data_IF_780371400670
#
_entry.id   IF_780371400670
#
_cell.length_a   1.000
_cell.length_b   1.000
_cell.length_c   1.000
_cell.angle_alpha   90.00
_cell.angle_beta   90.00
_cell.angle_gamma   90.00
#
_symmetry.space_group_name_H-M   'P 1'
#
loop_
_entity.id
_entity.type
_entity.pdbx_description
1 polymer ?
#
# COMPACT_ATOMS: atom_id res chain seq x y z
N UNK A 1 10.63 5.35 27.89
CA UNK A 1 9.50 3.76 27.70
C UNK A 1 10.49 2.40 27.33
N UNK A 2 10.20 1.75 27.50
CA UNK A 2 10.71 0.17 27.17
C UNK A 2 9.71 0.06 25.60
N UNK A 3 10.48 -0.23 24.87
CA UNK A 3 10.05 -0.64 23.31
C UNK A 3 9.15 -2.18 23.45
N UNK A 4 8.42 -1.73 22.84
CA UNK A 4 7.72 -3.18 22.47
C UNK A 4 8.31 -4.57 21.99
N UNK A 5 9.70 -4.41 21.79
CA UNK A 5 10.20 -5.45 21.43
C UNK A 5 10.41 -6.23 19.58
N UNK A 6 9.19 -4.79 18.89
CA UNK A 6 9.24 -5.40 17.50
C UNK A 6 10.51 -4.05 16.69
N UNK A 7 11.05 -4.46 16.02
CA UNK A 7 11.45 -3.46 15.04
C UNK A 7 10.93 -3.71 13.60
N UNK A 8 10.78 -2.48 13.41
CA UNK A 8 9.94 -2.22 12.04
C UNK A 8 10.88 -1.48 11.06
N UNK A 9 11.48 -2.49 10.09
CA UNK A 9 12.22 -2.35 8.98
C UNK A 9 11.77 -1.79 8.20
N UNK A 10 12.03 -0.29 7.94
CA UNK A 10 11.10 0.60 6.26
C UNK A 10 12.04 0.42 5.29
N UNK A 11 11.87 -0.07 4.46
CA UNK A 11 12.36 -0.48 2.89
C UNK A 11 11.78 1.29 2.30
N UNK A 12 12.56 1.81 2.08
CA UNK A 12 12.69 3.50 1.76
C UNK A 12 12.25 3.57 0.14
N UNK A 13 11.13 4.34 -0.37
CA UNK A 13 10.66 4.33 -1.59
C UNK A 13 11.09 5.46 -2.13
N UNK A 14 12.16 5.04 -3.22
CA UNK A 14 13.20 6.21 -4.24
C UNK A 14 13.82 7.08 -2.88
N UNK A 15 14.63 6.08 -2.17
CA UNK A 15 15.63 6.64 -0.83
C UNK A 15 14.92 7.59 0.13
N UNK A 16 14.05 7.25 0.45
CA UNK A 16 12.84 8.17 0.71
C UNK A 16 11.87 7.14 1.98
N UNK A 17 12.29 7.06 3.56
CA UNK A 17 11.88 6.62 4.16
C UNK A 17 9.65 6.62 4.63
N UNK A 18 9.22 5.58 4.52
CA UNK A 18 7.84 5.51 4.29
C UNK A 18 6.98 5.25 5.38
N UNK A 19 7.23 4.90 6.86
CA UNK A 19 7.08 4.31 8.16
C UNK A 19 6.52 5.89 8.65
N UNK A 20 6.85 6.97 8.62
CA UNK A 20 6.26 7.83 9.30
C UNK A 20 5.30 8.12 8.45
N UNK A 21 4.82 8.41 6.86
CA UNK A 21 4.21 8.68 6.05
C UNK A 21 3.14 8.20 6.09
N UNK A 22 2.86 6.42 6.53
CA UNK A 22 1.79 5.59 6.39
C UNK A 22 1.59 5.84 7.81
N UNK A 23 2.27 5.67 8.55
CA UNK A 23 1.54 5.69 10.11
C UNK A 23 1.56 6.39 11.47
N UNK A 24 2.12 7.60 11.18
CA UNK A 24 2.08 8.87 12.08
C UNK A 24 1.65 10.19 10.89
N UNK A 25 0.79 9.67 10.08
CA UNK A 25 -0.11 10.93 9.27
C UNK A 25 -1.00 11.14 10.05
N UNK A 26 -1.49 12.31 10.41
CA UNK A 26 -2.28 13.07 10.68
C UNK A 26 -3.70 13.04 9.89
N UNK A 27 -4.93 12.88 10.35
CA UNK A 27 -6.32 13.13 9.48
C UNK A 27 -6.01 14.17 8.30
N UNK A 28 -6.69 13.70 7.16
CA UNK A 28 -6.03 14.70 6.00
C UNK A 28 -4.66 15.26 6.05
N UNK A 29 -3.63 14.80 6.63
CA UNK A 29 -2.84 15.48 6.48
C UNK A 29 -1.64 14.61 5.81
N UNK A 30 -0.88 14.78 4.84
CA UNK A 30 0.32 13.89 4.46
C UNK A 30 1.24 13.99 5.02
N UNK A 31 1.76 13.72 6.22
CA UNK A 31 3.28 13.42 6.28
C UNK A 31 4.15 13.56 5.17
N UNK A 32 5.43 14.17 4.69
CA UNK A 32 5.99 14.14 3.24
C UNK A 32 7.01 12.37 3.75
N UNK A 33 6.84 11.28 2.49
CA UNK A 33 7.69 10.23 2.26
C UNK A 33 9.53 10.81 2.82
N UNK A 34 9.97 10.30 3.67
CA UNK A 34 11.44 10.99 4.22
C UNK A 34 11.45 11.80 5.37
N UNK A 35 10.37 11.97 6.08
CA UNK A 35 10.43 12.88 7.03
C UNK A 35 10.70 11.91 8.43
N UNK A 36 11.20 11.70 9.52
CA UNK A 36 11.44 11.45 10.54
C UNK A 36 11.36 11.52 11.74
N UNK A 37 11.19 12.54 11.83
CA UNK A 37 10.08 13.51 13.61
C UNK A 37 9.05 14.64 12.95
N UNK A 38 7.93 14.06 12.48
CA UNK A 38 7.09 14.41 11.95
C UNK A 38 5.53 13.61 12.35
N UNK A 39 4.25 14.14 12.45
CA UNK A 39 2.95 13.01 12.57
C UNK A 39 3.00 13.35 13.75
N UNK A 40 2.20 12.43 14.40
CA UNK A 40 1.30 11.72 15.52
C UNK A 40 2.00 11.60 16.30
N UNK A 41 3.31 10.77 16.19
CA UNK A 41 4.34 9.82 17.47
C UNK A 41 3.47 8.41 17.45
N UNK A 42 2.74 8.05 16.32
CA UNK A 42 1.92 6.37 16.63
C UNK A 42 2.74 5.83 16.83
N UNK A 43 4.00 5.44 15.95
CA UNK A 43 4.89 4.17 15.99
C UNK A 43 5.72 4.11 17.66
N UNK A 44 6.16 5.57 17.84
CA UNK A 44 6.42 5.48 19.17
C UNK A 44 5.55 5.40 20.52
N UNK A 45 4.55 6.36 20.08
CA UNK A 45 3.83 5.27 21.35
C UNK A 45 3.54 4.27 21.49
N UNK A 46 3.03 3.70 20.04
CA UNK A 46 2.92 1.80 19.90
C UNK A 46 4.34 1.08 20.64
N UNK A 47 5.72 1.80 20.68
CA UNK A 47 6.97 1.32 21.08
C UNK A 47 7.50 0.70 20.17
N UNK A 48 7.52 0.87 18.91
CA UNK A 48 8.36 0.52 17.29
C UNK A 48 9.63 0.76 17.84
N UNK A 49 10.62 0.19 17.87
CA UNK A 49 11.66 0.27 17.04
C UNK A 49 11.79 0.12 15.70
N UNK A 50 12.02 1.14 14.86
CA UNK A 50 12.04 1.68 13.43
C UNK A 50 13.32 2.26 12.92
N UNK A 51 13.86 1.00 12.15
CA UNK A 51 15.06 1.11 11.31
C UNK A 51 14.91 1.69 9.78
N UNK A 52 15.81 2.68 9.08
CA UNK A 52 15.08 2.80 7.55
C UNK A 52 16.73 2.69 6.91
N UNK A 53 16.44 1.54 5.88
CA UNK A 53 17.56 1.00 5.21
C UNK A 53 17.79 1.07 3.83
N UNK A 54 18.72 2.05 3.45
CA UNK A 54 18.85 2.71 2.11
C UNK A 54 19.69 1.61 1.24
N UNK A 55 18.86 1.12 0.30
CA UNK A 55 19.29 0.11 -0.88
C UNK A 55 19.26 0.28 -2.16
N UNK A 56 18.48 1.29 -2.23
CA UNK A 56 18.37 2.14 -3.87
C UNK A 56 19.63 2.32 -4.78
N UNK A 57 20.42 2.33 -5.78
CA UNK A 57 21.43 3.17 -6.58
C UNK A 57 20.63 4.74 -6.81
N UNK A 58 21.75 5.74 -6.32
CA UNK A 58 21.67 6.85 -6.50
C UNK A 58 20.70 7.53 -5.05
N UNK A 59 20.35 6.82 -4.50
CA UNK A 59 19.23 7.33 -3.35
C UNK A 59 20.36 6.94 -1.99
N UNK A 60 21.20 7.20 -1.75
CA UNK A 60 22.38 7.36 -0.35
C UNK A 60 23.41 5.67 -0.37
N UNK A 61 23.16 5.08 -1.52
CA UNK A 61 23.87 3.53 -1.70
C UNK A 61 24.52 3.37 -3.10
N UNK A 62 26.50 3.15 -2.71
CA UNK A 62 26.89 2.98 -4.10
C UNK A 62 26.54 1.23 -4.25
N UNK A 63 26.08 0.87 -5.15
CA UNK A 63 26.21 -0.89 -5.60
C UNK A 63 27.32 -1.19 -6.37
N UNK A 64 28.40 -2.18 -5.72
CA UNK A 64 29.14 -2.72 -6.73
C UNK A 64 28.89 -2.77 -7.81
N UNK A 65 30.25 -2.44 -8.76
CA UNK A 65 29.83 -2.94 -10.06
C UNK A 65 30.88 -4.09 -10.48
N UNK A 66 30.83 -4.50 -11.89
CA UNK A 66 31.97 -5.61 -12.68
C UNK A 66 31.78 -5.36 -13.96
N UNK A 67 32.74 -5.29 -14.53
CA UNK A 67 32.93 -5.59 -16.31
C UNK A 67 32.17 -6.84 -16.95
N UNK A 68 31.37 -6.74 -17.62
CA UNK A 68 31.04 -7.92 -18.33
C UNK A 68 32.12 -8.30 -19.71
N UNK A 69 32.23 -9.41 -20.52
CA UNK A 69 32.66 -9.77 -21.55
C UNK A 69 32.72 -8.63 -22.53
N UNK A 70 32.06 -8.23 -22.48
CA UNK A 70 31.72 -6.70 -23.70
C UNK A 70 32.18 -5.77 -23.36
N UNK A 71 32.39 -5.31 -22.07
CA UNK A 71 33.56 -4.28 -21.15
C UNK A 71 32.33 -3.14 -20.56
N UNK A 72 31.14 -4.11 -20.77
CA UNK A 72 30.28 -3.19 -20.38
C UNK A 72 29.92 -2.90 -18.65
N UNK A 73 30.03 -2.00 -18.10
CA UNK A 73 29.69 -2.06 -16.79
C UNK A 73 28.27 -2.33 -16.26
N UNK A 74 27.93 -3.47 -14.90
CA UNK A 74 26.98 -4.12 -14.70
C UNK A 74 27.40 -3.89 -13.24
N UNK A 75 26.17 -3.93 -12.47
CA UNK A 75 26.05 -4.35 -10.89
C UNK A 75 25.75 -5.79 -10.15
N UNK A 76 26.09 -6.10 -9.63
CA UNK A 76 25.98 -7.53 -9.16
C UNK A 76 24.55 -7.55 -9.08
N UNK A 77 24.09 -8.52 -9.08
CA UNK A 77 22.53 -9.23 -8.78
C UNK A 77 22.61 -9.35 -7.25
N UNK A 78 21.29 -9.00 -6.64
CA UNK A 78 20.46 -9.25 -5.33
C UNK A 78 21.60 -8.61 -4.13
N UNK A 79 22.38 -7.22 -4.75
CA UNK A 79 23.29 -6.91 -3.88
C UNK A 79 22.42 -5.86 -3.29
N UNK A 80 20.95 -4.97 -3.41
CA UNK A 80 20.26 -4.53 -2.88
C UNK A 80 19.76 -5.40 -1.65
N UNK A 81 18.94 -6.53 -2.21
CA UNK A 81 18.78 -7.84 -1.16
C UNK A 81 19.40 -7.86 -0.45
N UNK A 82 20.58 -8.27 -0.22
CA UNK A 82 21.72 -8.78 0.90
C UNK A 82 22.09 -7.23 2.01
N UNK A 83 22.03 -5.85 1.08
CA UNK A 83 22.04 -4.97 2.31
C UNK A 83 20.69 -4.95 2.82
N UNK A 84 19.53 -5.08 2.74
CA UNK A 84 18.42 -5.08 3.79
C UNK A 84 18.24 -6.72 4.64
N UNK A 85 18.77 -7.83 4.16
CA UNK A 85 18.83 -8.73 4.78
C UNK A 85 19.96 -8.83 6.38
N UNK A 86 21.20 -8.56 5.82
CA UNK A 86 22.25 -8.32 6.36
C UNK A 86 22.26 -6.80 7.66
N UNK A 87 21.99 -6.13 6.98
CA UNK A 87 21.58 -4.95 7.99
C UNK A 87 20.39 -5.15 9.20
N UNK A 88 19.30 -5.77 8.52
CA UNK A 88 18.49 -6.87 9.58
C UNK A 88 18.36 -7.85 10.01
N UNK A 89 19.30 -8.33 10.21
CA UNK A 89 20.01 -9.40 10.95
C UNK A 89 21.10 -8.89 11.58
N UNK A 90 22.16 -7.99 11.38
CA UNK A 90 22.52 -7.32 12.29
C UNK A 90 21.72 -6.81 13.68
N UNK A 91 20.55 -5.90 13.44
CA UNK A 91 20.01 -5.07 14.05
C UNK A 91 18.98 -5.77 15.29
N UNK A 92 19.06 -7.22 14.47
CA UNK A 92 17.50 -8.32 15.05
C UNK A 92 18.26 -8.94 16.10
N UNK A 93 19.51 -9.56 15.48
CA UNK A 93 20.66 -11.09 16.20
C UNK A 93 22.10 -10.50 16.73
N UNK A 94 22.72 -9.59 16.55
CA UNK A 94 23.45 -9.79 16.24
C UNK A 94 24.22 -8.95 17.75
N UNK A 95 25.14 -9.15 18.71
CA UNK A 95 25.70 -8.10 19.47
C UNK A 95 27.07 -7.15 18.69
N UNK A 96 27.65 -7.55 17.61
CA UNK A 96 28.41 -6.75 16.87
C UNK A 96 28.70 -7.13 15.70
N UNK A 97 29.18 -6.10 14.57
CA UNK A 97 29.55 -6.65 13.41
C UNK A 97 30.87 -7.02 13.20
N UNK A 98 31.40 -7.57 11.81
CA UNK A 98 32.74 -8.19 11.43
C UNK A 98 33.68 -7.38 11.88
N UNK A 99 33.68 -5.77 12.52
CA UNK A 99 34.93 -4.54 12.64
C UNK A 99 34.45 -4.33 14.00
N UNK A 100 33.59 -4.90 14.80
CA UNK A 100 33.68 -4.91 16.36
C UNK A 100 32.46 -3.64 16.32
N UNK A 101 31.79 -3.13 15.71
CA UNK A 101 30.65 -2.25 16.80
C UNK A 101 30.07 -2.88 17.09
N UNK A 102 29.25 -2.68 18.22
CA UNK A 102 28.03 -2.37 18.63
C UNK A 102 26.86 -2.92 17.94
N UNK A 103 26.07 -3.72 18.35
CA UNK A 103 24.51 -3.54 18.06
C UNK A 103 23.74 -2.59 19.13
N UNK A 104 22.97 -1.37 18.96
CA UNK A 104 22.32 -1.09 19.73
C UNK A 104 21.27 -1.47 20.35
N UNK A 105 21.15 -2.13 19.61
CA UNK A 105 19.02 -2.95 19.69
C UNK A 105 20.00 -4.58 20.14
N UNK A 106 21.35 -4.85 20.25
CA UNK A 106 21.30 -6.27 20.83
C UNK A 106 19.77 -6.98 22.28
N UNK A 107 19.78 -8.02 21.80
CA UNK A 107 19.12 -8.25 22.88
C UNK A 107 17.75 -7.83 23.26
N UNK A 108 17.15 -6.56 22.45
CA UNK A 108 16.06 -6.12 22.49
C UNK A 108 14.93 -6.40 21.75
N UNK A 109 15.28 -7.02 20.24
CA UNK A 109 14.29 -6.98 19.35
C UNK A 109 13.85 -8.74 19.81
N UNK A 110 12.87 -8.62 19.67
CA UNK A 110 12.01 -10.23 19.56
C UNK A 110 11.36 -10.60 18.50
N UNK A 111 11.24 -9.69 16.94
CA UNK A 111 10.31 -10.07 16.40
C UNK A 111 10.65 -8.79 15.48
N UNK A 112 10.43 -8.84 14.22
CA UNK A 112 10.84 -8.32 12.77
C UNK A 112 9.66 -8.24 11.89
N UNK A 113 9.12 -6.92 11.72
CA UNK A 113 8.47 -6.74 10.17
C UNK A 113 8.96 -5.95 9.58
N UNK A 114 9.11 -6.15 8.25
CA UNK A 114 9.59 -5.72 6.58
C UNK A 114 8.04 -4.94 6.60
N UNK A 115 8.85 -3.91 5.94
CA UNK A 115 7.48 -2.81 5.76
C UNK A 115 8.05 -2.38 4.45
N UNK A 116 6.75 -2.24 3.19
CA UNK A 116 7.00 -2.11 2.06
C UNK A 116 5.58 -1.19 1.82
N UNK A 117 6.04 -0.26 0.73
CA UNK A 117 4.92 0.54 -0.08
C UNK A 117 5.20 0.74 -1.38
N UNK A 118 4.18 0.45 -2.46
CA UNK A 118 4.80 0.48 -3.81
C UNK A 118 5.23 -0.09 -3.92
N UNK A 119 6.75 0.58 -4.56
CA UNK A 119 7.95 0.20 -4.92
C UNK A 119 8.73 -0.91 -4.11
N UNK A 120 8.73 -0.55 -2.99
CA UNK A 120 9.13 -1.64 -2.44
C UNK A 120 8.81 -2.27 -1.35
N UNK A 121 7.26 -2.25 -2.09
CA UNK A 121 6.19 -3.67 -1.29
C UNK A 121 6.46 -4.89 -2.85
N UNK A 122 6.64 -4.15 -3.85
CA UNK A 122 7.35 -4.80 -5.07
C UNK A 122 8.55 -5.47 -4.93
N UNK A 123 9.50 -4.65 -3.87
CA UNK A 123 10.63 -5.22 -3.42
C UNK A 123 11.03 -6.48 -2.65
N UNK A 124 9.84 -6.35 -1.51
CA UNK A 124 9.55 -7.35 -0.29
C UNK A 124 9.17 -8.63 -1.50
N UNK A 125 8.53 -8.57 -2.29
CA UNK A 125 7.84 -9.59 -2.64
C UNK A 125 9.05 -10.23 -3.61
N UNK A 126 9.81 -9.80 -4.22
CA UNK A 126 11.27 -9.78 -5.03
C UNK A 126 12.28 -10.67 -3.78
N UNK A 127 12.11 -10.21 -2.69
CA UNK A 127 13.10 -10.69 -1.68
C UNK A 127 12.84 -11.65 -1.21
N UNK A 128 11.23 -12.26 -0.78
CA UNK A 128 10.51 -13.24 -0.59
C UNK A 128 11.24 -14.54 -1.40
N UNK A 129 11.09 -14.25 -2.57
CA UNK A 129 10.47 -14.89 -3.87
C UNK A 129 11.90 -15.87 -3.80
N UNK A 130 13.08 -14.82 -4.14
CA UNK A 130 14.62 -15.12 -4.05
C UNK A 130 14.97 -15.43 -2.54
N UNK A 131 14.78 -16.15 -1.61
CA UNK A 131 14.79 -16.45 -0.24
C UNK A 131 16.01 -15.78 0.49
N UNK A 132 16.02 -14.29 0.35
CA UNK A 132 16.30 -13.66 1.37
C UNK A 132 16.23 -13.16 2.61
N UNK A 133 14.82 -13.87 3.04
CA UNK A 133 14.14 -13.96 3.80
C UNK A 133 14.67 -14.86 4.86
N UNK A 134 15.67 -15.58 4.75
CA UNK A 134 16.55 -16.49 5.65
C UNK A 134 18.16 -16.37 5.82
N UNK A 135 18.19 -16.32 6.99
CA UNK A 135 19.56 -16.08 7.50
C UNK A 135 20.44 -17.38 8.01
N UNK A 136 21.09 -18.44 7.53
CA UNK A 136 21.73 -19.41 8.36
C UNK A 136 19.95 -20.74 8.63
N UNK A 137 19.30 -20.63 7.50
CA UNK A 137 18.29 -21.51 7.75
C UNK A 137 17.27 -20.84 9.02
N UNK A 138 17.53 -19.52 9.95
CA UNK A 138 16.89 -18.44 10.54
C UNK A 138 15.74 -17.83 9.49
N UNK A 139 14.49 -17.33 10.03
CA UNK A 139 13.73 -16.74 9.24
C UNK A 139 13.82 -15.00 9.65
N UNK A 140 14.35 -14.25 8.85
CA UNK A 140 14.71 -12.93 9.14
C UNK A 140 13.22 -11.96 9.71
N UNK A 141 12.34 -11.84 8.50
CA UNK A 141 10.90 -11.14 8.72
C UNK A 141 10.25 -11.75 9.10
N UNK A 142 9.83 -11.83 10.38
CA UNK A 142 8.73 -12.90 11.07
C UNK A 142 7.20 -12.60 10.11
N UNK A 143 7.31 -10.97 10.24
CA UNK A 143 6.39 -10.19 9.73
C UNK A 143 6.09 -9.31 8.45
N UNK A 144 5.56 -9.37 7.60
CA UNK A 144 5.36 -8.19 6.19
C UNK A 144 4.11 -7.47 5.94
N UNK A 145 4.18 -6.63 6.12
CA UNK A 145 3.54 -5.17 5.72
C UNK A 145 3.61 -4.12 4.47
N UNK A 146 2.88 -4.80 3.30
CA UNK A 146 2.91 -4.62 1.90
C UNK A 146 1.56 -3.24 2.13
N UNK A 147 1.81 -2.38 1.54
CA UNK A 147 0.80 -1.23 0.53
C UNK A 147 0.86 -0.97 -0.65
N UNK A 148 0.26 -1.69 -1.97
CA UNK A 148 -0.25 -0.46 -2.66
C UNK A 148 1.26 -1.68 -3.50
N UNK A 149 1.62 -2.69 -3.63
CA UNK A 149 2.88 -3.44 -4.33
C UNK A 149 1.82 -4.10 -6.07
N UNK A 150 0.16 -4.34 -5.71
CA UNK A 150 -0.63 -4.80 -6.87
C UNK A 150 0.15 -6.18 -7.00
N UNK A 151 0.33 -6.61 -8.68
CA UNK A 151 0.87 -7.24 -9.08
C UNK A 151 2.28 -7.36 -9.42
N UNK A 152 2.64 -6.31 -9.37
CA UNK A 152 4.00 -5.89 -9.64
C UNK A 152 5.21 -7.02 -8.63
N UNK A 153 6.59 -7.08 -9.01
CA UNK A 153 7.67 -7.25 -8.77
C UNK A 153 8.85 -6.69 -9.44
N UNK A 154 10.27 -6.91 -8.69
CA UNK A 154 11.03 -5.65 -8.91
C UNK A 154 11.97 -6.96 -9.39
N UNK A 155 12.91 -6.94 -10.33
CA UNK A 155 13.84 -7.58 -11.12
C UNK A 155 14.91 -7.21 -11.02
N UNK A 156 16.08 -7.13 -9.99
CA UNK A 156 17.21 -6.41 -9.69
C UNK A 156 18.46 -7.31 -10.21
N UNK A 157 17.84 -7.93 -11.76
CA UNK A 157 19.15 -8.28 -12.29
C UNK A 157 20.37 -7.06 -12.97
N UNK A 158 21.36 -7.96 -13.28
CA UNK A 158 22.51 -7.03 -13.77
C UNK A 158 21.98 -6.22 -15.30
N UNK A 159 21.72 -4.87 -15.13
CA UNK A 159 21.51 -4.65 -16.72
C UNK A 159 22.68 -3.32 -16.61
N UNK A 160 22.57 -3.12 -17.70
CA UNK A 160 23.48 -2.05 -18.10
C UNK A 160 22.80 -0.58 -18.01
N UNK A 161 23.57 0.62 -16.91
CA UNK A 161 23.10 1.97 -16.69
C UNK A 161 22.25 1.86 -15.58
N UNK A 162 22.64 3.27 -14.67
CA UNK A 162 22.04 3.42 -13.74
C UNK A 162 20.42 3.01 -13.93
N UNK A 163 19.33 3.14 -14.96
CA UNK A 163 18.67 3.44 -14.99
C UNK A 163 17.62 1.93 -14.79
N UNK A 164 18.45 0.96 -14.62
CA UNK A 164 18.10 -0.50 -14.34
C UNK A 164 18.34 -0.73 -13.33
N UNK A 165 19.60 -0.53 -12.69
CA UNK A 165 20.05 -1.90 -11.69
C UNK A 165 19.56 -2.15 -9.91
N UNK A 166 18.43 -1.05 -10.09
CA UNK A 166 17.95 -0.57 -8.46
C UNK A 166 16.43 -0.59 -8.34
N UNK A 167 15.91 -0.95 -9.33
CA UNK A 167 14.22 -0.03 -9.16
C UNK A 167 14.12 0.86 -9.61
N UNK A 168 14.54 1.14 -10.57
CA UNK A 168 14.13 2.61 -11.47
C UNK A 168 13.26 2.12 -12.29
N UNK A 169 11.91 2.87 -11.57
CA UNK A 169 10.79 3.01 -12.22
C UNK A 169 10.38 3.61 -13.41
N UNK A 170 10.37 2.93 -14.82
CA UNK A 170 10.82 3.47 -15.89
C UNK A 170 9.81 4.16 -16.11
N UNK A 171 9.76 5.34 -16.63
CA UNK A 171 8.73 6.72 -16.52
C UNK A 171 7.42 6.20 -16.88
N UNK A 172 6.70 6.73 -15.92
CA UNK A 172 5.15 6.84 -16.17
C UNK A 172 4.16 6.87 -17.66
N UNK A 173 5.18 7.36 -18.23
CA UNK A 173 4.56 8.10 -19.95
C UNK A 173 4.58 6.27 -20.38
N UNK A 174 5.23 6.24 -20.25
CA UNK A 174 5.18 4.27 -20.95
C UNK A 174 4.66 3.40 -19.93
N UNK A 175 2.98 3.14 -20.39
CA UNK A 175 3.09 2.08 -19.28
C UNK A 175 3.08 0.62 -19.15
N UNK A 176 3.89 -0.05 -20.07
CA UNK A 176 4.46 -0.82 -20.21
C UNK A 176 5.68 -1.31 -19.40
N UNK A 177 6.38 -0.68 -19.15
CA UNK A 177 7.45 0.12 -18.55
C UNK A 177 7.34 0.15 -16.76
N UNK A 178 6.31 0.57 -16.97
CA UNK A 178 5.90 1.02 -15.29
C UNK A 178 5.88 -0.37 -13.83
N UNK A 179 7.05 -1.12 -14.29
CA UNK A 179 7.71 -2.16 -13.75
C UNK A 179 6.52 -3.25 -13.77
N UNK A 180 5.80 -3.49 -14.52
CA UNK A 180 4.71 -4.53 -15.35
C UNK A 180 5.50 -5.27 -16.38
N UNK A 181 7.01 -5.20 -17.11
CA UNK A 181 7.15 -5.74 -17.69
C UNK A 181 7.14 -7.05 -17.11
N UNK A 182 7.01 -7.93 -15.97
CA UNK A 182 7.14 -8.85 -15.36
C UNK A 182 6.03 -9.23 -15.09
N UNK A 183 6.25 -10.95 -15.42
CA UNK A 183 5.10 -11.69 -15.01
C UNK A 183 4.18 -11.45 -13.44
N UNK A 184 3.16 -11.15 -13.57
CA UNK A 184 2.27 -10.88 -12.45
C UNK A 184 2.24 -12.00 -11.58
N UNK A 185 2.79 -11.47 -10.04
CA UNK A 185 3.48 -12.01 -9.07
C UNK A 185 2.16 -12.52 -7.82
N UNK A 186 1.60 -13.49 -8.17
CA UNK A 186 0.44 -12.90 -7.24
C UNK A 186 0.75 -13.51 -5.52
N UNK A 187 -0.02 -12.82 -4.56
CA UNK A 187 0.87 -13.38 -3.18
C UNK A 187 1.10 -15.17 -2.68
N UNK A 188 -0.09 -15.24 -3.45
CA UNK A 188 -0.28 -17.13 -2.90
C UNK A 188 1.30 -17.65 -3.65
N UNK A 189 1.61 -17.10 -5.16
CA UNK A 189 2.64 -17.47 -5.46
C UNK A 189 3.80 -16.80 -5.04
N UNK A 190 4.14 -16.10 -4.30
CA UNK A 190 5.28 -15.55 -3.42
C UNK A 190 5.12 -16.26 -2.18
N UNK A 191 4.44 -16.66 -1.45
CA UNK A 191 5.00 -17.83 -0.17
C UNK A 191 4.70 -19.38 -0.70
N UNK A 192 4.06 -19.88 -1.79
CA UNK A 192 4.39 -20.98 -2.48
C UNK A 192 5.83 -21.07 -2.97
N UNK A 193 6.50 -20.32 -3.57
CA UNK A 193 8.09 -20.17 -3.84
C UNK A 193 9.00 -20.08 -2.49
N UNK A 194 8.24 -19.45 -1.35
CA UNK A 194 9.13 -19.34 -0.32
C UNK A 194 9.04 -20.89 0.44
N UNK A 195 7.94 -21.31 0.54
CA UNK A 195 7.74 -23.00 0.76
C UNK A 195 9.15 -23.59 -0.24
N UNK A 196 8.80 -23.87 -1.41
CA UNK A 196 9.85 -24.26 -2.29
C UNK A 196 11.13 -24.48 -2.04
N UNK A 197 12.22 -22.97 -1.71
CA UNK A 197 12.77 -22.69 -1.00
C UNK A 197 13.41 -23.87 0.34
N UNK A 198 12.07 -24.32 0.67
CA UNK A 198 12.35 -24.91 2.44
C UNK A 198 12.52 -23.86 3.38
N UNK A 199 12.33 -22.57 2.95
CA UNK A 199 12.27 -21.52 4.15
C UNK A 199 10.50 -21.79 4.97
N UNK A 200 10.84 -20.74 6.32
CA UNK A 200 9.62 -20.39 6.95
C UNK A 200 8.95 -19.72 6.27
N UNK A 201 7.81 -19.15 5.69
CA UNK A 201 6.97 -18.37 5.34
C UNK A 201 6.60 -17.25 6.15
N UNK A 202 7.06 -16.04 6.26
CA UNK A 202 6.37 -14.73 7.47
C UNK A 202 4.89 -14.70 6.79
N UNK A 203 4.65 -14.11 8.02
CA UNK A 203 3.06 -13.58 8.15
C UNK A 203 2.70 -12.11 7.53
N UNK A 204 1.35 -12.11 6.93
CA UNK A 204 1.87 -10.98 6.07
C UNK A 204 0.53 -10.44 5.57
N UNK A 205 0.54 -9.14 6.04
CA UNK A 205 -0.28 -8.56 5.50
C UNK A 205 -0.33 -7.59 4.06
N UNK A 206 -1.36 -7.49 3.28
CA UNK A 206 -0.94 -7.29 2.02
C UNK A 206 -2.26 -6.13 1.61
N UNK A 207 -2.29 -4.82 1.85
CA UNK A 207 -3.18 -4.06 1.49
C UNK A 207 -3.36 -3.44 -0.22
N UNK A 208 -4.39 -3.31 -0.72
CA UNK A 208 -4.43 -2.16 -2.01
C UNK A 208 -5.80 -1.11 -1.41
N UNK A 209 -5.29 -0.44 -2.65
CA UNK A 209 -6.26 0.67 -2.38
C UNK A 209 -6.97 0.46 -4.01
N UNK A 210 -8.71 0.97 -3.86
CA UNK A 210 -9.45 1.08 -5.76
C UNK A 210 -8.06 1.54 -6.65
N UNK A 211 -7.42 2.51 -6.68
CA UNK A 211 -7.14 3.25 -7.43
C UNK A 211 -5.58 1.83 -7.93
N UNK A 212 -5.25 1.13 -6.91
CA UNK A 212 -4.22 -0.07 -7.70
C UNK A 212 -4.63 -1.43 -8.41
N UNK A 213 -5.81 -1.25 -8.32
CA UNK A 213 -7.08 -1.98 -9.81
C UNK A 213 -7.01 -1.56 -10.86
N UNK A 214 -7.06 -0.17 -11.22
CA UNK A 214 -7.12 0.79 -12.21
C UNK A 214 -5.66 1.10 -12.85
N UNK A 215 -4.72 1.40 -12.29
CA UNK A 215 -3.62 2.24 -12.20
C UNK A 215 -2.21 1.34 -12.23
N UNK A 216 -2.18 0.10 -11.58
CA UNK A 216 -1.34 -0.91 -11.43
C UNK A 216 -2.16 -2.70 -11.35
N UNK A 217 -3.02 -3.36 -12.01
CA UNK A 217 -3.37 -4.23 -12.38
C UNK A 217 -3.59 -5.21 -10.97
N UNK A 218 -3.76 -4.36 -9.79
CA UNK A 218 -3.78 -5.10 -8.23
C UNK A 218 -4.50 -6.49 -8.77
N UNK A 219 -5.80 -6.60 -9.65
CA UNK A 219 -6.37 -8.01 -9.86
C UNK A 219 -5.25 -9.38 -10.32
N UNK A 220 -4.48 -8.93 -11.18
CA UNK A 220 -3.48 -10.09 -11.04
C UNK A 220 -2.67 -10.23 -10.54
N UNK A 221 -2.66 -9.39 -9.04
CA UNK A 221 -2.10 -9.63 -7.50
C UNK A 221 -2.48 -10.89 -6.86
N UNK A 222 -4.01 -10.63 -7.43
CA UNK A 222 -5.16 -12.10 -6.57
C UNK A 222 -5.25 -13.28 -7.33
N UNK A 223 -5.28 -12.81 -9.02
CA UNK A 223 -5.42 -14.52 -10.00
C UNK A 223 -3.96 -14.95 -10.51
N UNK A 224 -3.47 -13.87 -10.33
CA UNK A 224 -1.65 -14.41 -11.32
C UNK A 224 -1.98 -14.15 -12.76
N UNK A 225 -1.29 -14.70 -13.26
CA UNK A 225 -1.42 -14.82 -15.01
C UNK A 225 -2.23 -14.83 -15.64
N UNK A 226 -3.23 -15.42 -15.46
CA UNK A 226 -4.61 -16.33 -15.93
C UNK A 226 -5.33 -14.71 -15.80
N UNK A 227 -5.64 -14.14 -14.67
CA UNK A 227 -6.47 -13.05 -14.59
C UNK A 227 -7.82 -13.54 -14.80
N UNK A 228 -8.40 -14.72 -14.68
CA UNK A 228 -9.74 -15.12 -14.42
C UNK A 228 -10.46 -15.35 -12.86
N UNK A 229 -9.50 -15.80 -12.16
CA UNK A 229 -10.06 -16.73 -10.78
C UNK A 229 -9.20 -16.05 -9.84
N UNK A 230 -9.52 -15.58 -8.43
CA UNK A 230 -8.89 -15.38 -7.20
C UNK A 230 -8.23 -16.79 -7.23
N UNK A 231 -6.87 -16.73 -6.71
CA UNK A 231 -6.35 -18.25 -6.22
C UNK A 231 -6.31 -17.65 -4.35
N UNK A 232 -6.39 -19.22 -3.78
CA UNK A 232 -6.67 -19.07 -2.59
C UNK A 232 -5.40 -18.27 -1.62
N UNK A 233 -5.98 -17.57 -0.90
CA UNK A 233 -4.82 -17.15 0.02
C UNK A 233 -4.65 -17.70 0.83
N UNK A 234 -3.21 -18.39 1.46
CA UNK A 234 -2.14 -19.17 2.58
C UNK A 234 -3.58 -18.42 3.93
N UNK A 235 -2.39 -19.66 4.87
CA UNK A 235 -3.15 -19.03 6.10
C UNK A 235 -2.73 -18.19 6.88
N UNK A 236 -1.63 -17.75 6.50
CA UNK A 236 -0.60 -16.89 7.54
C UNK A 236 -0.14 -15.11 6.18
N UNK A 237 -1.66 -15.29 5.63
CA UNK A 237 -1.90 -14.11 4.59
C UNK A 237 -3.20 -13.74 5.05
N UNK A 238 -2.97 -12.59 4.93
CA UNK A 238 -4.68 -11.33 4.70
C UNK A 238 -4.59 -10.50 4.13
N UNK A 239 -5.40 -9.84 3.45
CA UNK A 239 -5.56 -8.99 1.92
C UNK A 239 -6.49 -7.91 2.56
N UNK A 240 -6.29 -7.20 2.27
CA UNK A 240 -7.35 -6.12 2.43
C UNK A 240 -7.41 -5.26 1.28
N UNK A 241 -8.55 -4.65 0.56
CA UNK A 241 -8.81 -3.91 -0.63
C UNK A 241 -9.41 -2.86 0.46
N UNK A 242 -9.06 -1.23 0.13
CA UNK A 242 -9.63 0.17 0.61
C UNK A 242 -10.37 0.39 -0.11
N UNK A 243 -11.73 0.46 -0.36
CA UNK A 243 -12.59 0.77 -0.97
C UNK A 243 -12.65 2.41 -1.31
N UNK A 244 -12.64 3.23 -2.15
CA UNK A 244 -12.26 4.17 -2.86
C UNK A 244 -10.97 5.04 -2.47
N UNK A 245 -10.75 4.10 -2.09
CA UNK A 245 -8.98 4.62 -1.63
C UNK A 245 -7.87 5.23 -3.14
N UNK A 246 -7.25 6.23 -2.79
CA UNK A 246 -6.33 6.06 -3.81
C UNK A 246 -4.93 5.39 -3.47
N UNK A 247 -4.10 5.40 -4.42
CA UNK A 247 -2.46 5.12 -4.20
C UNK A 247 -1.66 5.56 -3.28
N UNK A 248 -1.73 7.16 -3.78
CA UNK A 248 -1.05 8.00 -2.88
C UNK A 248 -2.31 8.88 -2.40
N UNK A 249 -2.16 9.74 -1.65
CA UNK A 249 -2.94 10.87 -0.73
C UNK A 249 -2.27 12.08 -1.13
N UNK A 250 -3.19 13.17 -1.69
CA UNK A 250 -2.55 14.19 -2.51
C UNK A 250 -3.29 15.54 -2.24
N UNK A 251 -3.32 15.50 -0.25
CA UNK A 251 -4.08 16.79 0.45
C UNK A 251 -3.49 18.02 -0.54
N UNK A 252 -4.22 19.27 -0.08
CA UNK A 252 -4.00 20.28 -0.74
C UNK A 252 -3.85 21.13 -2.27
N UNK A 253 -3.30 19.72 -3.06
CA UNK A 253 -3.31 19.63 -4.09
C UNK A 253 -4.57 20.33 -5.00
N UNK A 254 -4.74 21.59 -5.20
CA UNK A 254 -5.45 22.36 -6.16
C UNK A 254 -6.16 21.62 -7.70
N UNK A 255 -7.26 21.41 -7.68
CA UNK A 255 -7.63 20.99 -9.05
C UNK A 255 -7.53 21.98 -10.29
N UNK A 256 -7.16 21.51 -11.07
CA UNK A 256 -7.20 22.58 -12.21
C UNK A 256 -6.57 23.40 -13.09
N UNK A 257 -4.83 23.02 -12.32
CA UNK A 257 -3.73 23.68 -12.62
C UNK A 257 -2.98 22.38 -13.74
N UNK A 258 -4.07 21.93 -14.35
CA UNK A 258 -3.79 20.86 -15.88
C UNK A 258 -3.28 20.46 -15.83
N UNK A 259 -3.20 19.39 -14.44
CA UNK A 259 -2.55 18.09 -14.84
C UNK A 259 -3.38 16.82 -14.51
N UNK A 260 -4.77 17.09 -14.01
CA UNK A 260 -5.68 16.35 -13.72
C UNK A 260 -7.53 16.73 -13.74
N UNK A 261 -8.20 16.13 -14.63
CA UNK A 261 -9.48 16.48 -15.02
C UNK A 261 -10.43 16.85 -13.72
N UNK A 262 -10.12 16.15 -12.55
CA UNK A 262 -11.17 15.74 -11.75
C UNK A 262 -10.18 16.24 -10.35
N UNK A 263 -11.02 16.62 -9.18
CA UNK A 263 -10.74 16.92 -7.85
C UNK A 263 -9.78 15.54 -7.67
N UNK A 264 -8.95 15.62 -6.70
CA UNK A 264 -8.28 14.61 -6.07
C UNK A 264 -9.12 13.77 -5.23
N UNK A 265 -9.09 12.64 -4.93
CA UNK A 265 -9.82 11.76 -4.00
C UNK A 265 -8.84 11.64 -2.58
N UNK A 266 -9.32 12.04 -1.65
CA UNK A 266 -9.22 12.70 -0.32
C UNK A 266 -9.20 11.39 0.80
N UNK A 267 -10.31 10.09 0.50
CA UNK A 267 -10.18 9.45 1.62
C UNK A 267 -8.99 8.74 2.61
N UNK A 268 -9.06 9.35 3.57
CA UNK A 268 -7.90 8.87 4.37
C UNK A 268 -7.69 7.48 5.19
N UNK A 269 -6.74 6.84 4.42
CA UNK A 269 -6.43 5.61 4.58
C UNK A 269 -5.66 5.30 5.48
N UNK A 270 -4.96 5.99 6.53
CA UNK A 270 -3.84 5.73 6.96
C UNK A 270 -4.23 5.41 8.28
N UNK A 271 -5.52 5.39 9.13
CA UNK A 271 -5.80 4.94 9.99
C UNK A 271 -5.87 3.03 10.02
N UNK A 272 -6.40 2.94 8.73
CA UNK A 272 -6.49 1.09 8.43
C UNK A 272 -4.67 0.36 8.58
N UNK A 273 -4.00 1.68 8.09
CA UNK A 273 -2.29 1.32 8.45
C UNK A 273 -2.08 0.96 9.57
N UNK A 274 -2.34 1.84 10.55
CA UNK A 274 -2.09 1.77 11.97
C UNK A 274 -2.84 0.10 12.43
N UNK A 275 -4.21 0.28 12.09
CA UNK A 275 -5.13 -0.89 12.86
C UNK A 275 -4.38 -2.14 12.35
N UNK A 276 -4.30 -2.58 11.24
CA UNK A 276 -3.40 -3.44 10.35
C UNK A 276 -1.77 -3.83 10.94
N UNK A 277 -1.04 -2.64 11.01
CA UNK A 277 0.08 -2.69 11.71
C UNK A 277 0.22 -3.15 13.27
N UNK A 278 -1.24 -2.99 14.08
CA UNK A 278 -1.12 -3.59 15.44
C UNK A 278 -1.80 -5.04 14.99
N UNK A 279 -2.50 -5.05 14.45
CA UNK A 279 -3.32 -6.92 14.36
C UNK A 279 -2.18 -7.68 13.59
N UNK A 280 -0.74 -7.00 12.86
CA UNK A 280 0.16 -8.18 12.32
C UNK A 280 1.12 -8.17 13.79
N UNK A 281 1.49 -7.48 14.65
CA UNK A 281 1.89 -7.75 15.48
C UNK A 281 1.50 -8.54 16.67
N UNK A 282 0.45 -7.94 16.79
CA UNK A 282 -0.58 -8.87 18.09
C UNK A 282 -0.42 -10.23 17.47
N UNK A 283 -0.47 -10.58 15.52
CA UNK A 283 -0.68 -11.61 15.63
C UNK A 283 0.70 -12.66 15.51
N UNK A 284 1.92 -11.70 15.18
CA UNK A 284 3.68 -12.47 15.44
C UNK A 284 3.69 -12.87 17.17
N UNK A 285 3.01 -12.16 17.81
CA UNK A 285 3.52 -11.75 19.43
C UNK A 285 2.34 -12.76 20.09
N UNK A 286 1.59 -13.26 19.51
CA UNK A 286 0.01 -13.60 20.99
C UNK A 286 -0.82 -14.90 19.78
N UNK A 287 -0.33 -14.43 18.57
CA UNK A 287 -1.08 -15.83 17.49
C UNK A 287 -2.29 -15.56 17.61
N UNK A 288 -2.80 -14.28 17.69
CA UNK A 288 -4.42 -14.00 17.36
C UNK A 288 -4.30 -13.30 16.10
N UNK A 289 -5.61 -14.18 15.14
CA UNK A 289 -5.00 -13.61 13.81
C UNK A 289 -5.74 -12.45 13.50
N UNK A 290 -5.31 -11.31 13.19
CA UNK A 290 -6.12 -10.30 12.23
C UNK A 290 -7.29 -10.30 12.03
N UNK A 291 -8.20 -9.65 11.57
CA UNK A 291 -9.55 -9.77 10.87
C UNK A 291 -9.31 -10.45 9.37
N UNK A 292 -10.54 -11.17 9.03
CA UNK A 292 -10.57 -12.05 8.27
C UNK A 292 -10.01 -10.98 6.65
N UNK A 293 -10.19 -11.44 5.54
CA UNK A 293 -10.00 -10.85 4.23
C UNK A 293 -11.10 -10.21 3.86
N UNK A 294 -10.42 -9.28 3.33
CA UNK A 294 -11.92 -8.05 3.03
C UNK A 294 -11.24 -7.61 1.43
N UNK A 295 -11.91 -8.26 0.47
CA UNK A 295 -11.25 -7.93 -0.71
C UNK A 295 -12.66 -7.18 -1.39
N UNK A 296 -12.40 -6.66 -2.66
CA UNK A 296 -13.46 -5.92 -3.28
C UNK A 296 -13.53 -7.28 -4.55
N UNK A 297 -15.24 -7.05 -4.71
CA UNK A 297 -15.55 -7.28 -6.04
C UNK A 297 -15.24 -6.99 -7.19
N UNK A 298 -15.24 -7.99 -7.93
CA UNK A 298 -13.83 -7.73 -9.62
C UNK A 298 -15.04 -7.69 -10.37
N UNK A 299 -15.05 -7.01 -11.93
CA UNK A 299 -15.08 -7.35 -12.79
C UNK A 299 -14.44 -7.10 -14.11
N UNK A 300 -14.39 -7.63 -15.31
CA UNK A 300 -13.64 -7.51 -16.39
C UNK A 300 -13.59 -6.14 -17.34
N UNK A 301 -12.17 -5.11 -16.75
CA UNK A 301 -12.45 -3.92 -17.37
C UNK A 301 -12.54 -3.60 -18.82
N UNK A 302 -12.92 -4.73 -19.86
CA UNK A 302 -12.94 -4.68 -21.18
C UNK A 302 -13.86 -3.10 -21.46
N UNK A 303 -14.62 -2.82 -20.92
CA UNK A 303 -15.41 -1.77 -21.21
C UNK A 303 -14.88 -0.16 -20.55
N UNK A 304 -13.86 -0.30 -19.39
CA UNK A 304 -13.30 0.69 -18.68
C UNK A 304 -12.53 0.96 -19.30
N UNK A 305 -12.39 2.22 -20.54
CA UNK A 305 -11.53 3.01 -20.94
C UNK A 305 -10.11 3.56 -20.47
N UNK A 306 -10.29 3.99 -19.04
CA UNK A 306 -8.90 4.39 -18.28
C UNK A 306 -8.46 3.08 -17.76
N UNK A 307 -9.29 2.17 -17.35
CA UNK A 307 -8.27 0.43 -16.55
C UNK A 307 -7.51 0.39 -17.79
N UNK A 308 -6.32 0.25 -17.15
CA UNK A 308 -5.23 -0.41 -17.78
C UNK A 308 -5.14 -1.47 -18.39
N UNK A 309 -4.93 -1.53 -19.50
CA UNK A 309 -5.31 -3.04 -20.71
C UNK A 309 -4.10 -3.91 -20.01
N UNK A 310 -4.38 -5.35 -20.77
CA UNK A 310 -3.35 -6.42 -20.41
C UNK A 310 -1.85 -5.97 -21.27
N UNK A 311 -1.22 -6.69 -20.56
CA UNK A 311 0.33 -6.24 -20.81
C UNK A 311 0.60 -7.08 -22.10
N UNK A 312 1.92 -6.10 -23.13
CA UNK A 312 2.04 -6.84 -24.04
C UNK A 312 2.64 -8.23 -23.94
N UNK A 313 3.46 -8.35 -23.10
CA UNK A 313 4.00 -9.91 -22.80
C UNK A 313 2.85 -10.89 -22.15
N UNK A 314 1.98 -10.70 -21.83
CA UNK A 314 0.54 -11.10 -21.71
C UNK A 314 -0.66 -11.09 -21.99
N UNK A 315 -1.02 -10.71 -23.04
CA UNK A 315 -2.09 -10.18 -24.24
C UNK A 315 -3.78 -10.48 -23.70
N UNK A 316 -3.15 -11.94 -22.87
CA UNK A 316 -4.47 -12.73 -22.52
C UNK A 316 -5.07 -12.51 -21.48
N UNK A 317 -4.21 -11.89 -20.50
CA UNK A 317 -4.91 -11.79 -19.13
C UNK A 317 -6.03 -10.82 -18.94
N UNK A 318 -7.04 -11.11 -18.10
CA UNK A 318 -7.81 -10.78 -18.20
C UNK A 318 -7.78 -9.68 -16.60
N UNK A 319 -7.80 -8.41 -17.15
CA UNK A 319 -7.83 -7.37 -15.83
C UNK A 319 -9.47 -6.85 -15.46
N UNK A 320 -9.39 -7.26 -14.36
CA UNK A 320 -10.35 -6.55 -13.22
C UNK A 320 -10.39 -5.38 -12.76
N UNK A 321 -11.30 -5.08 -12.52
CA UNK A 321 -11.71 -3.89 -11.51
C UNK A 321 -12.38 -4.12 -10.58
N UNK A 322 -12.94 -3.02 -9.74
CA UNK A 322 -14.39 -3.05 -8.56
C UNK A 322 -15.16 -2.55 -9.66
N UNK A 323 -15.90 -3.36 -8.85
CA UNK A 323 -17.90 -3.32 -9.05
C UNK A 323 -18.17 -2.17 -8.53
N UNK A 324 -18.70 -0.71 -8.91
CA UNK A 324 -19.04 -0.03 -8.26
C UNK A 324 -20.92 -0.12 -8.01
N UNK A 325 -21.08 0.65 -7.20
CA UNK A 325 -22.27 1.33 -6.73
C UNK A 325 -22.99 2.39 -7.61
N UNK A 326 -24.46 3.01 -7.60
CA UNK A 326 -24.91 3.92 -8.27
C UNK A 326 -24.42 5.07 -8.19
N UNK A 327 -23.84 4.66 -6.99
CA UNK A 327 -22.80 6.07 -7.08
C UNK A 327 -21.64 6.67 -7.73
N UNK A 328 -21.04 5.08 -8.25
CA UNK A 328 -19.71 5.14 -8.77
C UNK A 328 -18.75 4.88 -7.95
N UNK A 329 -19.12 4.27 -6.44
CA UNK A 329 -18.09 4.08 -5.52
C UNK A 329 -17.74 2.49 -5.51
N UNK A 330 -16.52 2.19 -5.28
CA UNK A 330 -15.94 0.67 -4.76
C UNK A 330 -17.32 0.16 -4.20
N UNK A 331 -17.93 -0.83 -4.07
CA UNK A 331 -18.37 -2.12 -3.39
C UNK A 331 -17.45 -3.27 -2.89
N UNK A 332 -17.65 -3.51 -1.72
CA UNK A 332 -16.80 -4.18 -0.65
C UNK A 332 -15.42 -3.90 -0.51
N UNK A 333 -14.81 -4.89 0.28
CA UNK A 333 -13.75 -4.32 0.93
C UNK A 333 -13.76 -3.72 2.14
N UNK A 334 -12.98 -3.07 2.92
CA UNK A 334 -12.56 -2.15 3.74
C UNK A 334 -13.57 -0.93 3.57
N UNK A 335 -14.73 -0.39 3.88
CA UNK A 335 -15.66 0.62 3.21
C UNK A 335 -15.17 1.77 4.79
N UNK A 336 -14.10 2.70 4.55
CA UNK A 336 -14.04 3.99 5.45
C UNK A 336 -15.49 4.52 5.96
N UNK A 337 -15.91 5.14 6.80
CA UNK A 337 -17.17 6.05 7.30
C UNK A 337 -17.74 6.84 6.28
N UNK A 338 -16.29 7.37 5.87
CA UNK A 338 -16.76 8.25 4.16
C UNK A 338 -17.03 7.47 3.28
N UNK A 339 -17.30 6.35 3.05
CA UNK A 339 -17.52 5.30 2.17
C UNK A 339 -18.80 4.44 2.14
N UNK A 340 -19.36 4.79 3.40
CA UNK A 340 -20.53 4.23 4.02
C UNK A 340 -21.71 5.25 4.04
N UNK A 341 -21.13 6.67 4.33
CA UNK A 341 -22.60 8.02 4.44
C UNK A 341 -21.38 8.81 3.47
N UNK A 342 -21.65 8.64 1.79
CA UNK A 342 -20.48 9.24 1.53
C UNK A 342 -21.23 10.57 0.99
N UNK A 343 -20.33 11.86 0.57
CA UNK A 343 -20.12 12.99 0.33
C UNK A 343 -20.38 13.22 -1.21
N UNK A 344 -19.93 12.60 -2.10
CA UNK A 344 -19.37 12.46 -3.38
C UNK A 344 -18.93 10.65 -3.75
N UNK A 345 -18.42 10.72 -5.19
CA UNK A 345 -17.80 9.68 -5.20
C UNK A 345 -16.30 9.82 -5.62
N UNK A 346 -15.76 8.56 -5.11
CA UNK A 346 -14.32 8.28 -4.94
C UNK A 346 -13.73 7.26 -6.20
N UNK A 347 -14.01 7.56 -7.34
CA UNK A 347 -13.40 7.34 -8.64
C UNK A 347 -12.39 6.18 -8.56
N UNK A 348 -11.33 6.12 -8.47
CA UNK A 348 -10.30 4.76 -8.24
C UNK A 348 -9.38 5.29 -9.55
N UNK A 349 -9.70 6.39 -10.55
CA UNK A 349 -8.90 6.93 -11.52
C UNK A 349 -9.24 8.45 -11.19
N UNK A 350 -7.83 9.05 -12.32
CA UNK A 350 -8.29 10.62 -12.69
C UNK A 350 -7.77 10.84 -13.90
N UNK A 351 -8.48 11.71 -15.42
CA UNK A 351 -8.09 11.72 -16.09
C UNK A 351 -7.55 13.51 -16.63
N UNK A 352 -6.35 13.68 -17.27
CA UNK A 352 -5.71 12.58 -17.84
C UNK A 352 -4.91 11.77 -16.93
N UNK A 353 -4.14 10.74 -17.86
CA UNK A 353 -3.76 9.72 -16.66
C UNK A 353 -1.66 10.00 -16.94
N UNK A 354 -1.81 11.22 -16.70
CA UNK A 354 -0.20 11.73 -15.90
C UNK A 354 0.20 10.82 -14.61
N UNK A 355 1.39 10.70 -14.13
CA UNK A 355 1.85 9.82 -13.18
C UNK A 355 0.36 10.57 -11.91
N UNK A 356 0.37 11.93 -11.57
CA UNK A 356 -0.07 12.01 -10.21
C UNK A 356 -1.36 11.94 -10.01
N UNK A 357 -1.69 11.97 -11.36
CA UNK A 357 -3.34 11.66 -11.44
C UNK A 357 -3.94 10.19 -11.65
N UNK A 358 -3.21 9.41 -12.36
CA UNK A 358 -3.36 7.95 -12.51
C UNK A 358 -3.07 7.15 -10.67
N UNK A 359 -2.52 8.10 -10.18
CA UNK A 359 -2.29 7.63 -8.31
C UNK A 359 -2.80 7.97 -7.30
N UNK A 360 -3.64 9.36 -7.83
CA UNK A 360 -4.10 9.94 -6.44
C UNK A 360 -6.17 9.96 -6.95
N UNK A 361 -6.06 9.42 -7.59
CA UNK A 361 -7.97 8.94 -7.84
C UNK A 361 -8.60 10.42 -8.02
N UNK A 362 -9.97 10.34 -8.35
CA UNK A 362 -10.87 11.40 -8.46
C UNK A 362 -12.03 11.80 -7.23
N UNK A 363 -12.23 12.63 -7.11
CA UNK A 363 -13.51 13.19 -6.01
C UNK A 363 -14.72 14.08 -6.99
N UNK A 364 -15.58 13.51 -6.75
CA UNK A 364 -17.15 14.04 -7.64
C UNK A 364 -17.73 14.26 -6.72
N UNK A 365 -17.46 15.55 -5.75
CA UNK A 365 -18.90 15.96 -4.70
C UNK A 365 -20.41 15.87 -5.71
N UNK A 366 -21.35 15.29 -4.83
CA UNK A 366 -22.73 15.10 -4.82
C UNK A 366 -23.23 16.35 -4.76
N UNK A 367 -24.26 16.89 -6.07
CA UNK A 367 -24.97 18.05 -5.49
C UNK A 367 -25.82 18.30 -4.15
N UNK A 368 -25.54 19.44 -4.00
CA UNK A 368 -26.19 19.86 -2.17
C UNK A 368 -28.16 19.62 -2.24
N UNK A 369 -28.67 19.47 -3.08
CA UNK A 369 -29.93 19.52 -3.54
C UNK A 369 -30.59 18.90 -4.82
N UNK A 370 -32.23 18.35 -5.29
CA UNK A 370 -32.31 17.98 -6.16
C UNK A 370 -32.68 18.67 -7.35
N UNK A 371 -33.07 19.83 -7.36
CA UNK A 371 -32.81 20.98 -8.06
C UNK A 371 -31.32 21.08 -8.71
N UNK A 372 -30.69 20.93 -8.15
CA UNK A 372 -29.07 20.83 -8.67
C UNK A 372 -28.48 19.38 -9.49
N UNK A 373 -28.91 18.51 -8.42
CA UNK A 373 -28.60 17.81 -9.52
C UNK A 373 -29.14 17.12 -10.86
N UNK A 374 -30.80 17.63 -10.70
CA UNK A 374 -31.73 17.50 -11.73
C UNK A 374 -31.50 18.16 -12.89
N UNK A 375 -30.34 19.82 -13.10
CA UNK A 375 -30.18 21.05 -13.69
C UNK A 375 -28.74 20.24 -14.01
N UNK A 376 -27.96 19.67 -13.03
CA UNK A 376 -26.47 18.98 -13.67
C UNK A 376 -26.63 17.90 -14.87
N UNK A 377 -27.92 17.06 -14.68
CA UNK A 377 -28.18 15.70 -15.12
C UNK A 377 -27.36 14.49 -14.73
N UNK A 378 -27.57 14.93 -13.45
CA UNK A 378 -26.44 14.03 -12.38
C UNK A 378 -27.57 12.75 -11.63
N UNK A 379 -27.25 11.52 -11.88
CA UNK A 379 -27.86 10.59 -11.86
C UNK A 379 -27.92 9.83 -10.34
N UNK A 380 -26.74 10.77 -9.78
CA UNK A 380 -27.02 10.56 -7.85
C UNK A 380 -28.00 11.34 -7.18
N UNK A 381 -27.87 10.57 -6.52
CA UNK A 381 -28.97 11.24 -5.24
C UNK A 381 -28.30 12.18 -4.34
N UNK A 382 -29.11 13.79 -4.62
CA UNK A 382 -28.40 14.91 -3.65
C UNK A 382 -28.22 14.53 -2.04
N UNK A 383 -27.29 15.63 -1.54
CA UNK A 383 -27.33 15.34 -0.34
C UNK A 383 -28.59 15.43 0.68
N UNK A 384 -29.37 16.14 0.38
CA UNK A 384 -30.63 16.38 1.02
C UNK A 384 -31.27 15.54 0.74
N UNK A 385 -31.55 14.68 -0.40
CA UNK A 385 -32.37 13.24 -0.65
C UNK A 385 -31.51 12.18 0.32
N UNK A 386 -30.07 12.57 0.82
CA UNK A 386 -29.78 11.17 1.00
C UNK A 386 -29.85 11.64 2.96
N UNK A 387 -29.34 12.69 3.42
CA UNK A 387 -29.42 12.65 4.40
C UNK A 387 -30.51 13.45 4.73
N UNK A 388 -31.36 13.21 6.13
CA UNK A 388 -32.47 13.89 7.02
C UNK A 388 -31.85 15.24 6.91
N UNK A 389 -30.90 15.41 7.64
CA UNK A 389 -29.86 16.74 8.71
C UNK A 389 -28.64 16.47 8.66
N UNK A 390 -27.65 17.25 9.19
CA UNK A 390 -26.45 16.80 9.58
C UNK A 390 -26.15 15.79 10.82
N UNK A 391 -26.96 15.63 11.23
CA UNK A 391 -26.64 14.91 12.55
C UNK A 391 -27.00 13.35 11.89
N UNK A 392 -28.30 13.32 11.24
CA UNK A 392 -28.27 11.80 10.31
C UNK A 392 -26.92 11.80 10.05
N UNK A 393 -26.01 12.13 9.29
CA UNK A 393 -24.96 12.28 8.56
C UNK A 393 -23.44 11.77 9.38
N UNK A 394 -23.94 12.61 10.63
CA UNK A 394 -22.81 12.16 11.29
C UNK A 394 -23.30 11.13 12.59
N UNK A 395 -24.20 10.80 12.64
CA UNK A 395 -24.55 9.47 13.39
C UNK A 395 -24.46 8.17 12.34
N UNK A 396 -24.54 8.38 11.29
CA UNK A 396 -24.02 7.21 10.10
C UNK A 396 -22.66 7.29 10.16
N UNK A 397 -21.79 8.35 9.94
CA UNK A 397 -20.40 8.24 10.09
C UNK A 397 -20.03 7.74 11.55
N UNK A 398 -20.21 8.08 12.77
CA UNK A 398 -20.16 7.53 14.01
C UNK A 398 -20.66 5.77 13.83
N UNK A 399 -21.53 5.68 13.15
CA UNK A 399 -22.04 3.73 13.22
C UNK A 399 -21.09 3.14 12.56
N UNK A 400 -20.89 3.62 11.33
CA UNK A 400 -19.79 2.95 10.10
C UNK A 400 -18.14 3.15 11.29
N UNK A 401 -17.69 3.89 12.15
CA UNK A 401 -16.36 3.97 12.02
C UNK A 401 -16.64 2.57 13.47
N UNK A 402 -17.59 2.92 14.36
CA UNK A 402 -17.59 2.13 15.63
C UNK A 402 -17.92 0.42 15.37
N UNK A 403 -18.44 0.15 13.82
CA UNK A 403 -18.20 -1.02 12.86
C UNK A 403 -16.93 -1.69 12.43
N UNK A 404 -16.54 -0.93 12.38
CA UNK A 404 -15.14 -1.04 12.16
C UNK A 404 -14.09 -1.23 12.86
N UNK A 405 -14.14 -0.54 14.11
CA UNK A 405 -13.38 -0.60 15.40
C UNK A 405 -13.57 -2.29 15.95
N UNK A 406 -15.08 -2.31 15.91
CA UNK A 406 -15.61 -3.72 16.44
C UNK A 406 -14.89 -4.83 15.56
N UNK A 407 -14.69 -4.60 14.21
CA UNK A 407 -14.18 -5.44 12.98
C UNK A 407 -12.64 -5.59 13.34
N UNK A 408 -12.40 -4.73 13.79
CA UNK A 408 -10.48 -4.85 14.46
C UNK A 408 -9.59 -3.70 12.65
N UNK A 409 -10.39 -3.30 12.31
CA UNK A 409 -10.27 -2.18 11.09
C UNK A 409 -9.73 -0.57 11.70
N UNK A 410 -10.31 -0.37 12.80
CA UNK A 410 -10.11 0.82 12.96
C UNK A 410 -9.32 1.04 14.53
N UNK A 411 -8.67 1.84 15.05
CA UNK A 411 -8.66 2.05 16.82
C UNK A 411 -9.35 3.14 17.14
N UNK A 412 -9.71 2.82 18.35
CA UNK A 412 -10.13 3.89 19.10
C UNK A 412 -10.19 5.36 18.95
N UNK A 413 -8.95 5.68 19.05
CA UNK A 413 -8.26 7.35 18.77
C UNK A 413 -8.77 7.76 17.50
N UNK A 414 -8.59 6.96 16.47
CA UNK A 414 -9.38 7.02 14.86
C UNK A 414 -10.65 7.57 14.46
N UNK A 415 -11.40 6.30 15.80
CA UNK A 415 -12.74 6.67 15.73
C UNK A 415 -13.32 7.84 16.37
N UNK A 416 -12.82 8.31 17.52
CA UNK A 416 -12.94 9.44 18.04
C UNK A 416 -12.52 11.13 17.08
N UNK A 417 -11.45 10.59 16.04
CA UNK A 417 -10.47 11.78 15.21
C UNK A 417 -11.91 11.58 13.90
N UNK A 418 -12.19 10.82 13.04
CA UNK A 418 -13.43 10.75 12.62
C UNK A 418 -14.64 11.21 12.66
N UNK A 419 -15.36 11.02 14.15
CA UNK A 419 -16.26 11.30 14.25
C UNK A 419 -16.74 12.57 14.75
N UNK A 420 -15.39 13.50 15.48
CA UNK A 420 -15.23 15.07 15.79
C UNK A 420 -14.65 15.76 13.85
N UNK A 421 -14.28 14.99 13.32
CA UNK A 421 -14.14 15.61 11.79
C UNK A 421 -15.60 15.47 11.31
N UNK A 422 -16.34 14.41 11.43
CA UNK A 422 -17.60 14.19 10.65
C UNK A 422 -18.64 15.95 10.88
N UNK A 423 -18.39 15.82 12.32
CA UNK A 423 -19.08 17.11 13.28
C UNK A 423 -18.71 18.23 12.80
N UNK A 424 -17.78 18.73 11.97
CA UNK A 424 -17.17 19.93 11.14
C UNK A 424 -18.13 19.82 10.30
N UNK A 425 -18.61 19.06 9.28
CA UNK A 425 -18.83 19.09 8.47
C UNK A 425 -20.05 19.98 7.75
N UNK A 426 -19.55 21.19 7.36
CA UNK A 426 -20.93 22.35 6.74
C UNK A 426 -21.61 22.60 5.56
N UNK A 427 -21.64 21.11 5.16
CA UNK A 427 -21.97 21.43 3.70
C UNK A 427 -23.58 20.62 4.15
N UNK A 428 -23.87 20.22 5.10
CA UNK A 428 -25.18 19.58 5.52
C UNK A 428 -25.57 20.89 6.47
N UNK A 429 -26.79 21.09 6.48
CA UNK A 429 -28.04 21.58 7.78
C UNK A 429 -28.25 21.48 8.45
#
# INVERSE_FOLDING_TARGET
MRGNGALLLDVPNRGRPISQSLFNSPRNVLVPLGSFDQGTGFLQDAGYTVAAVSWELGHGVELPTFKDAEGTTRYIEGTAFAIIRDVADFLSSASTDTVGTRNPLAGAISRTVALGYSQTGRFLKSFLVRGYNSVEGRRLFSGVHILGAASGHINLRSIPGPESGAGTIPTFDNPEVRGVNEEPLAISDVLEQVNSLGQIAPRMIFVNTTTDYFSLRASLGRTGGSGSEDKPLPPNVRMYDIAGASHVLLPGMVPGTGQCKLPYAILDWHPIMRSTLIALDRWLSTNISPPPNELMPLWEAAADAMALRAPNYLPKAIIQIPIRDQDGNANGGVRLPDMVAPLGTHGGQNPPLSFTCSLGSSYSAFAKTKEEREAANDSRLSLMERYKDRSDYVNRIRTAARDLEQRGFLLTEDVAIISHAAAEVTTLK
#
